data_IF_954597699118
#
_entry.id   IF_954597699118
#
_cell.length_a   1.000
_cell.length_b   1.000
_cell.length_c   1.000
_cell.angle_alpha   90.00
_cell.angle_beta   90.00
_cell.angle_gamma   90.00
#
_symmetry.space_group_name_H-M   'P 1'
#
loop_
_entity.id
_entity.type
_entity.pdbx_description
1 polymer ?
#
# COMPACT_ATOMS: atom_id res chain seq x y z
N UNK A 1 28.71 33.03 -39.98
CA UNK A 1 29.77 34.04 -40.98
C UNK A 1 31.70 33.13 -41.05
N UNK A 2 31.63 33.00 -42.41
CA UNK A 2 33.25 32.77 -42.66
C UNK A 2 33.71 33.88 -43.08
N UNK A 3 35.28 34.06 -42.09
CA UNK A 3 35.89 35.09 -42.70
C UNK A 3 36.61 35.02 -44.26
N UNK A 4 37.06 35.49 -45.07
CA UNK A 4 37.46 34.93 -45.99
C UNK A 4 38.98 36.37 -45.85
N UNK A 5 40.01 35.67 -45.79
CA UNK A 5 41.35 36.97 -46.08
C UNK A 5 42.05 36.18 -47.82
N UNK A 6 41.84 37.27 -48.16
CA UNK A 6 42.55 37.43 -49.67
C UNK A 6 43.61 37.35 -49.64
N UNK A 7 44.67 36.69 -49.86
CA UNK A 7 45.53 37.29 -49.88
C UNK A 7 46.82 36.90 -51.57
N UNK A 8 47.02 38.21 -52.13
CA UNK A 8 47.39 38.42 -53.64
C UNK A 8 48.61 38.91 -53.70
N UNK A 9 49.78 38.42 -54.24
CA UNK A 9 51.01 38.77 -54.22
C UNK A 9 51.33 39.16 -55.98
N UNK A 10 51.49 40.72 -56.10
CA UNK A 10 51.60 40.92 -57.51
C UNK A 10 52.91 41.06 -57.44
N UNK A 11 53.13 40.37 -59.24
CA UNK A 11 54.14 39.77 -59.71
C UNK A 11 54.94 41.23 -60.52
N UNK A 12 56.46 41.00 -60.24
CA UNK A 12 57.16 41.95 -60.40
C UNK A 12 57.12 43.11 -61.77
N UNK A 13 56.14 42.86 -62.85
CA UNK A 13 55.88 42.70 -64.03
C UNK A 13 54.42 43.93 -63.78
N UNK A 14 53.85 43.93 -62.81
CA UNK A 14 52.41 44.66 -63.06
C UNK A 14 52.77 45.78 -62.10
N UNK A 15 52.63 47.07 -62.27
CA UNK A 15 52.36 48.31 -61.51
C UNK A 15 50.76 48.69 -61.15
N UNK A 16 50.46 48.76 -59.50
CA UNK A 16 49.51 48.40 -59.25
C UNK A 16 49.11 50.56 -59.71
N UNK A 17 47.91 50.74 -59.88
CA UNK A 17 46.98 52.08 -60.24
C UNK A 17 45.80 51.86 -59.01
N UNK A 18 45.83 53.55 -59.05
CA UNK A 18 44.59 53.50 -57.88
C UNK A 18 43.31 53.19 -58.21
N UNK A 19 42.86 52.88 -59.68
CA UNK A 19 41.72 52.79 -60.11
C UNK A 19 41.90 50.91 -60.45
N UNK A 20 42.37 50.19 -59.90
CA UNK A 20 42.38 48.83 -59.76
C UNK A 20 41.52 48.16 -58.92
N UNK A 21 41.01 47.09 -59.03
CA UNK A 21 39.75 46.65 -57.83
C UNK A 21 39.94 45.24 -58.17
N UNK A 22 40.07 44.32 -56.83
CA UNK A 22 39.93 42.88 -57.07
C UNK A 22 37.98 42.68 -56.56
N UNK A 23 37.44 41.72 -57.37
CA UNK A 23 36.00 41.62 -57.24
C UNK A 23 35.60 40.12 -57.60
N UNK A 24 34.48 39.61 -57.17
CA UNK A 24 33.84 38.46 -57.39
C UNK A 24 33.15 38.55 -58.79
N UNK A 25 32.88 37.83 -59.74
CA UNK A 25 32.38 37.65 -61.31
C UNK A 25 30.87 37.97 -61.23
N UNK A 26 30.48 37.33 -59.96
CA UNK A 26 29.11 36.51 -59.74
C UNK A 26 27.96 37.80 -59.49
N UNK A 27 28.61 38.94 -58.27
CA UNK A 27 28.08 39.55 -57.68
C UNK A 27 28.26 40.87 -58.19
N UNK A 28 27.61 42.09 -58.77
CA UNK A 28 27.46 43.14 -59.46
C UNK A 28 27.98 44.20 -58.10
N UNK A 29 27.74 43.59 -56.92
CA UNK A 29 28.20 44.27 -55.48
C UNK A 29 28.52 44.23 -54.77
N UNK A 30 29.89 43.42 -54.81
CA UNK A 30 31.16 43.40 -54.10
C UNK A 30 32.52 43.38 -54.65
N UNK A 31 33.24 44.52 -54.46
CA UNK A 31 34.30 44.49 -55.23
C UNK A 31 34.81 45.36 -53.88
N UNK A 32 36.50 45.57 -54.41
CA UNK A 32 37.42 46.30 -53.19
C UNK A 32 38.57 46.43 -53.64
N UNK A 33 38.66 48.10 -54.12
CA UNK A 33 39.70 49.41 -54.81
C UNK A 33 41.06 48.90 -53.99
N UNK A 34 41.79 48.35 -54.91
CA UNK A 34 43.61 48.22 -54.59
C UNK A 34 44.17 49.81 -54.06
N UNK A 35 44.61 49.30 -52.68
CA UNK A 35 45.10 50.65 -52.44
C UNK A 35 46.57 50.46 -52.43
N UNK A 36 47.04 51.67 -53.26
CA UNK A 36 48.85 51.16 -53.69
C UNK A 36 50.04 51.55 -52.44
N UNK A 37 49.67 51.09 -51.53
CA UNK A 37 51.01 50.45 -50.63
C UNK A 37 51.50 49.56 -50.22
N UNK A 38 52.99 49.81 -49.98
CA UNK A 38 53.65 48.44 -50.27
C UNK A 38 53.57 47.16 -49.12
N UNK A 39 53.24 47.48 -48.18
CA UNK A 39 52.90 46.53 -46.89
C UNK A 39 51.64 45.70 -46.65
N UNK A 40 51.89 44.74 -46.48
CA UNK A 40 50.45 43.82 -46.42
C UNK A 40 48.86 43.87 -45.79
N UNK A 41 48.41 44.20 -46.60
CA UNK A 41 46.59 44.69 -46.12
C UNK A 41 45.87 43.71 -46.17
N UNK A 42 45.32 43.08 -45.24
CA UNK A 42 44.30 42.08 -45.27
C UNK A 42 43.31 42.90 -44.99
N UNK A 43 41.91 42.96 -45.95
CA UNK A 43 41.27 43.36 -46.48
C UNK A 43 39.70 42.20 -46.58
N UNK A 44 38.61 42.04 -45.62
CA UNK A 44 37.52 41.63 -45.28
C UNK A 44 36.60 41.51 -46.66
N UNK A 45 36.50 40.39 -46.72
CA UNK A 45 35.33 40.17 -47.62
C UNK A 45 34.12 39.27 -47.04
N UNK A 46 33.00 39.79 -47.12
CA UNK A 46 31.70 39.03 -46.21
C UNK A 46 31.11 38.61 -46.96
N UNK A 47 30.54 37.00 -46.84
CA UNK A 47 29.75 36.54 -48.50
C UNK A 47 28.89 35.95 -47.32
N UNK A 48 27.33 35.87 -48.45
CA UNK A 48 26.48 35.24 -48.14
C UNK A 48 26.31 33.58 -48.25
N UNK A 49 26.18 32.90 -47.13
CA UNK A 49 26.18 31.53 -47.58
C UNK A 49 25.31 30.85 -48.45
N UNK A 50 25.84 30.78 -50.26
CA UNK A 50 24.96 30.09 -50.93
C UNK A 50 26.46 29.40 -51.74
N UNK A 51 25.35 28.23 -52.00
CA UNK A 51 26.06 27.18 -52.65
C UNK A 51 26.67 27.17 -53.96
N UNK A 52 26.95 28.77 -54.51
CA UNK A 52 27.70 28.97 -55.66
C UNK A 52 28.42 29.16 -56.05
N UNK A 53 29.48 29.05 -56.84
CA UNK A 53 30.80 28.59 -57.56
C UNK A 53 31.46 30.57 -57.33
N UNK A 54 32.22 30.87 -56.58
CA UNK A 54 32.81 32.19 -56.77
C UNK A 54 34.07 32.26 -57.36
N UNK A 55 34.57 33.08 -58.53
CA UNK A 55 35.96 33.46 -58.76
C UNK A 55 36.15 35.05 -58.36
N UNK A 56 37.26 35.13 -58.12
CA UNK A 56 38.30 36.81 -57.47
C UNK A 56 38.95 36.70 -58.44
N UNK A 57 38.34 38.17 -59.63
CA UNK A 57 39.01 38.76 -60.35
C UNK A 57 40.12 40.16 -60.16
N UNK A 58 41.26 39.94 -60.34
CA UNK A 58 41.81 41.55 -60.28
C UNK A 58 41.81 41.77 -61.61
N UNK A 59 41.37 43.06 -61.92
CA UNK A 59 40.93 44.02 -62.98
C UNK A 59 41.67 45.34 -63.27
N UNK A 60 42.43 45.14 -63.61
CA UNK A 60 43.47 46.39 -64.13
C UNK A 60 42.95 47.88 -64.77
N UNK A 61 43.36 49.32 -65.05
CA UNK A 61 42.67 49.55 -65.36
C UNK A 61 42.58 49.62 -66.77
N UNK A 62 42.76 48.47 -67.67
CA UNK A 62 42.83 47.89 -69.01
C UNK A 62 41.74 47.01 -69.13
N UNK A 63 41.12 46.40 -68.32
CA UNK A 63 40.00 45.29 -68.29
C UNK A 63 40.91 43.98 -68.94
N UNK A 64 42.01 43.70 -68.30
CA UNK A 64 42.91 42.30 -68.37
C UNK A 64 42.56 41.35 -67.40
N UNK A 65 41.14 40.72 -67.45
CA UNK A 65 41.39 39.72 -66.53
C UNK A 65 42.49 38.35 -66.42
N UNK A 66 42.56 38.25 -64.97
CA UNK A 66 43.92 37.16 -64.40
C UNK A 66 43.32 35.52 -64.98
N UNK A 67 43.84 34.84 -64.79
CA UNK A 67 43.24 33.11 -64.87
C UNK A 67 43.05 32.16 -63.92
N UNK A 68 41.63 31.94 -63.76
CA UNK A 68 40.59 31.14 -62.92
C UNK A 68 41.33 30.11 -62.27
N UNK A 69 41.59 30.42 -60.95
CA UNK A 69 41.66 29.53 -59.72
C UNK A 69 40.56 28.82 -59.41
N UNK A 70 40.52 27.82 -58.42
CA UNK A 70 38.97 26.93 -57.79
C UNK A 70 39.89 25.96 -56.16
N UNK A 71 38.92 27.09 -55.31
CA UNK A 71 39.24 26.05 -53.75
C UNK A 71 39.04 24.76 -54.22
N UNK A 72 39.51 23.42 -54.08
CA UNK A 72 39.04 22.14 -54.16
C UNK A 72 39.42 21.58 -52.80
N UNK A 73 38.59 21.39 -51.53
CA UNK A 73 38.54 20.63 -50.33
C UNK A 73 39.19 19.53 -50.76
N UNK A 74 40.45 19.44 -49.64
CA UNK A 74 40.78 18.28 -50.10
C UNK A 74 39.72 17.07 -50.07
N UNK A 75 39.50 16.42 -50.97
CA UNK A 75 38.45 15.57 -51.72
C UNK A 75 39.36 13.94 -50.80
N UNK A 76 39.05 13.78 -49.53
CA UNK A 76 39.16 12.95 -49.04
C UNK A 76 38.68 11.56 -49.48
N UNK A 77 39.55 10.57 -50.50
CA UNK A 77 39.76 9.81 -50.74
C UNK A 77 39.04 8.03 -49.95
N UNK A 78 38.50 8.21 -49.21
CA UNK A 78 37.45 7.15 -48.46
C UNK A 78 36.26 6.62 -49.28
N UNK A 79 36.89 5.47 -50.05
CA UNK A 79 35.85 4.74 -50.26
C UNK A 79 34.03 5.16 -50.30
N UNK A 80 33.45 5.00 -51.44
CA UNK A 80 31.65 5.15 -51.44
C UNK A 80 30.93 4.14 -50.59
N UNK A 81 31.54 2.68 -50.49
CA UNK A 81 31.14 1.86 -50.66
C UNK A 81 30.65 1.21 -49.23
N UNK A 82 31.44 2.12 -48.14
CA UNK A 82 31.20 1.52 -46.59
C UNK A 82 31.22 2.72 -46.56
N UNK A 83 30.62 3.85 -46.28
CA UNK A 83 30.27 5.07 -46.05
C UNK A 83 28.28 5.08 -46.05
N UNK A 84 28.32 4.77 -47.29
CA UNK A 84 26.36 4.36 -47.51
C UNK A 84 25.98 3.52 -46.36
N UNK A 85 26.48 2.34 -46.42
CA UNK A 85 25.82 1.56 -45.44
C UNK A 85 26.03 1.99 -44.12
N UNK A 86 27.38 2.43 -43.32
CA UNK A 86 27.40 2.61 -42.20
C UNK A 86 26.14 4.49 -41.87
N UNK A 87 25.87 4.91 -43.36
CA UNK A 87 24.82 6.00 -42.71
C UNK A 87 23.67 5.30 -42.56
N UNK A 88 23.22 4.62 -43.04
CA UNK A 88 22.00 3.67 -43.76
C UNK A 88 21.34 3.22 -41.90
N UNK A 89 22.51 2.54 -41.59
CA UNK A 89 22.52 2.05 -40.25
C UNK A 89 22.39 3.05 -39.15
N UNK A 90 23.07 3.75 -39.13
CA UNK A 90 23.12 5.03 -38.38
C UNK A 90 21.84 5.83 -38.41
N UNK A 91 20.62 6.11 -39.82
CA UNK A 91 19.79 6.39 -39.96
C UNK A 91 18.44 5.35 -39.60
N UNK A 92 18.74 3.61 -39.54
CA UNK A 92 17.78 2.70 -38.81
C UNK A 92 17.79 3.21 -37.44
N UNK A 93 19.12 3.47 -36.79
CA UNK A 93 19.54 3.69 -35.16
C UNK A 93 18.84 4.51 -34.81
N UNK A 94 18.84 5.61 -35.74
CA UNK A 94 18.01 7.22 -35.41
C UNK A 94 16.75 7.41 -35.27
N UNK A 95 15.93 6.50 -36.38
CA UNK A 95 14.79 6.28 -36.50
C UNK A 95 14.20 4.65 -35.50
N UNK A 96 14.59 3.65 -34.57
CA UNK A 96 14.59 3.30 -33.79
C UNK A 96 14.32 3.78 -32.83
N UNK A 97 15.34 4.83 -32.20
CA UNK A 97 15.71 5.58 -30.74
C UNK A 97 14.42 6.68 -30.81
N UNK A 98 14.06 7.12 -32.06
CA UNK A 98 12.94 8.30 -32.11
C UNK A 98 11.38 7.51 -31.78
N UNK A 99 11.36 6.39 -32.30
CA UNK A 99 10.41 5.32 -32.08
C UNK A 99 10.19 4.47 -30.25
N UNK A 100 11.30 4.56 -29.63
CA UNK A 100 11.58 4.29 -27.86
C UNK A 100 11.42 5.28 -27.66
N UNK A 101 11.68 7.00 -27.72
CA UNK A 101 11.20 7.65 -27.38
C UNK A 101 9.74 8.53 -27.12
N UNK A 102 9.08 8.39 -28.41
CA UNK A 102 7.76 8.29 -28.79
C UNK A 102 6.91 7.38 -27.45
N UNK A 103 7.34 5.86 -27.53
CA UNK A 103 6.62 4.74 -26.71
C UNK A 103 7.06 5.27 -24.92
N UNK A 104 8.38 6.08 -25.09
CA UNK A 104 8.87 6.51 -23.80
C UNK A 104 7.74 7.42 -22.77
N UNK A 105 7.73 8.25 -23.96
CA UNK A 105 6.72 9.81 -23.82
C UNK A 105 5.46 9.38 -23.32
N UNK A 106 5.05 8.34 -24.26
CA UNK A 106 3.69 7.93 -24.13
C UNK A 106 3.17 7.49 -22.66
N UNK A 107 4.29 6.35 -22.53
CA UNK A 107 4.54 5.38 -20.82
C UNK A 107 3.89 6.67 -19.79
N UNK A 108 5.28 7.73 -20.08
CA UNK A 108 5.47 8.69 -18.73
C UNK A 108 3.90 9.42 -18.85
N UNK A 109 3.17 9.65 -19.87
CA UNK A 109 1.96 10.42 -19.87
C UNK A 109 0.94 9.60 -18.97
N UNK A 110 0.92 8.28 -19.80
CA UNK A 110 0.07 7.15 -19.09
C UNK A 110 0.66 7.19 -17.27
N UNK A 111 1.53 6.61 -16.87
CA UNK A 111 1.79 7.23 -15.48
C UNK A 111 1.56 7.89 -14.85
N UNK A 112 1.57 9.48 -15.53
CA UNK A 112 1.10 10.59 -15.02
C UNK A 112 -0.64 11.05 -14.26
N UNK A 113 -0.89 10.45 -15.31
CA UNK A 113 -2.38 10.22 -15.32
C UNK A 113 -2.75 9.29 -14.40
N UNK A 114 -2.16 7.83 -13.81
CA UNK A 114 -2.21 7.78 -13.02
C UNK A 114 -2.03 7.87 -11.64
N UNK A 115 -1.26 8.41 -11.54
CA UNK A 115 -0.58 9.16 -10.18
C UNK A 115 -1.82 10.19 -9.97
N UNK A 116 -2.31 11.10 -10.65
CA UNK A 116 -3.50 12.05 -10.70
C UNK A 116 -4.81 11.39 -10.64
N UNK A 117 -5.05 10.27 -10.86
CA UNK A 117 -6.16 9.36 -10.35
C UNK A 117 -6.43 8.98 -9.28
N UNK A 118 -5.27 8.56 -8.73
CA UNK A 118 -4.64 8.17 -7.59
C UNK A 118 -4.99 8.75 -6.03
N UNK A 119 -4.16 10.27 -6.57
CA UNK A 119 -4.36 11.25 -5.98
C UNK A 119 -5.99 11.80 -5.23
N UNK A 120 -6.89 11.74 -6.52
CA UNK A 120 -8.06 12.08 -6.50
C UNK A 120 -8.77 11.19 -5.66
N UNK A 121 -8.54 9.50 -5.60
CA UNK A 121 -8.66 8.91 -4.82
C UNK A 121 -8.52 8.77 -3.67
N UNK A 122 -7.44 9.43 -3.26
CA UNK A 122 -6.50 9.40 -1.67
C UNK A 122 -7.12 10.35 -1.05
N UNK A 123 -7.60 11.64 -1.53
CA UNK A 123 -8.48 12.75 -1.50
C UNK A 123 -9.86 12.75 -0.87
N UNK A 124 -10.28 11.74 -1.83
CA UNK A 124 -12.21 11.49 -1.43
C UNK A 124 -11.66 10.70 0.06
N UNK A 125 -11.36 9.26 0.44
CA UNK A 125 -10.80 8.44 0.95
C UNK A 125 -10.70 9.40 2.34
N UNK A 126 -10.06 10.63 2.22
CA UNK A 126 -9.21 11.40 3.47
C UNK A 126 -10.98 11.95 3.67
N UNK A 127 -11.41 12.72 2.92
CA UNK A 127 -12.66 13.31 3.24
C UNK A 127 -13.91 12.73 3.96
N UNK A 128 -13.71 11.03 3.45
CA UNK A 128 -14.64 10.36 4.30
C UNK A 128 -14.07 10.08 5.53
N UNK A 129 -13.14 9.95 5.50
CA UNK A 129 -12.85 9.52 7.04
C UNK A 129 -13.27 10.42 7.83
N UNK A 130 -12.62 11.96 7.27
CA UNK A 130 -13.03 13.23 8.08
C UNK A 130 -14.63 13.55 8.33
N UNK A 131 -15.27 13.08 7.65
CA UNK A 131 -16.86 13.21 7.43
C UNK A 131 -17.00 12.04 8.83
N UNK A 132 -16.99 10.84 8.66
CA UNK A 132 -17.02 10.00 9.18
C UNK A 132 -16.60 10.47 11.33
N UNK A 133 -14.81 10.59 11.42
CA UNK A 133 -14.59 11.05 12.26
C UNK A 133 -15.62 12.38 13.37
N UNK A 134 -15.96 13.46 12.22
CA UNK A 134 -16.73 14.71 12.64
C UNK A 134 -18.26 13.46 13.16
N UNK A 135 -18.83 13.50 12.70
CA UNK A 135 -20.32 12.36 12.92
C UNK A 135 -19.96 11.56 14.17
N UNK A 136 -19.23 10.82 14.23
CA UNK A 136 -19.08 10.36 15.49
C UNK A 136 -18.80 10.86 16.80
N UNK A 137 -17.76 12.36 16.63
CA UNK A 137 -17.64 12.84 17.98
C UNK A 137 -19.18 14.36 18.14
N UNK A 138 -19.79 14.28 16.75
CA UNK A 138 -20.93 15.00 17.53
C UNK A 138 -21.93 13.88 17.92
N UNK A 139 -22.61 12.82 17.83
CA UNK A 139 -22.90 11.80 18.17
C UNK A 139 -22.35 11.71 19.35
N UNK A 140 -21.21 11.46 20.09
CA UNK A 140 -20.84 11.38 21.52
C UNK A 140 -21.20 12.39 22.38
N UNK A 141 -20.63 13.60 22.08
CA UNK A 141 -21.31 14.77 22.54
C UNK A 141 -22.88 15.25 22.35
N UNK A 142 -23.26 14.88 21.76
CA UNK A 142 -24.88 14.88 22.23
C UNK A 142 -25.18 13.64 23.09
N UNK A 143 -24.58 12.42 22.70
CA UNK A 143 -24.92 11.55 24.08
C UNK A 143 -24.42 11.87 25.52
N UNK A 144 -23.20 12.83 25.61
CA UNK A 144 -22.67 13.13 26.63
C UNK A 144 -24.17 14.38 27.24
N UNK A 145 -24.21 15.10 26.33
CA UNK A 145 -25.35 16.36 26.65
C UNK A 145 -26.67 15.41 27.62
N UNK A 146 -27.20 14.33 26.03
CA UNK A 146 -28.82 13.57 27.10
C UNK A 146 -28.45 13.04 28.03
N UNK A 147 -27.14 12.53 28.38
CA UNK A 147 -27.07 11.26 29.32
C UNK A 147 -27.50 11.92 30.82
N UNK A 148 -26.96 13.34 31.30
CA UNK A 148 -27.63 14.15 32.62
C UNK A 148 -29.08 13.88 32.86
N UNK A 149 -29.88 14.77 32.12
CA UNK A 149 -31.13 14.80 31.41
C UNK A 149 -31.78 13.71 32.09
N UNK A 150 -30.93 12.64 31.49
CA UNK A 150 -31.74 10.88 31.08
C UNK A 150 -31.48 10.58 32.58
N UNK A 151 -30.49 10.60 33.58
CA UNK A 151 -30.50 9.98 34.28
C UNK A 151 -31.28 10.66 35.59
N UNK A 152 -31.26 12.25 35.75
CA UNK A 152 -31.96 12.96 36.64
C UNK A 152 -33.31 12.53 36.49
N UNK A 153 -34.25 12.22 35.15
CA UNK A 153 -34.98 11.94 35.47
C UNK A 153 -35.42 10.85 35.90
N UNK A 154 -34.72 9.42 35.81
CA UNK A 154 -34.45 8.01 36.60
C UNK A 154 -34.80 8.35 38.31
N UNK A 155 -33.76 9.35 38.54
CA UNK A 155 -33.65 9.64 39.93
C UNK A 155 -35.06 10.16 40.69
N UNK A 156 -35.85 10.88 39.90
CA UNK A 156 -37.21 11.54 39.99
C UNK A 156 -37.91 10.40 40.16
N UNK A 157 -37.84 9.37 38.67
CA UNK A 157 -39.17 8.51 38.84
C UNK A 157 -38.90 7.29 40.10
N UNK A 158 -37.55 7.27 40.68
CA UNK A 158 -37.03 6.28 41.45
C UNK A 158 -37.26 7.12 43.31
N UNK A 159 -37.48 8.23 43.47
CA UNK A 159 -37.76 8.85 44.64
C UNK A 159 -39.36 8.72 44.56
N UNK A 160 -39.96 9.30 43.42
CA UNK A 160 -41.60 8.89 43.27
C UNK A 160 -41.98 7.31 43.59
N UNK A 161 -41.54 6.47 43.05
CA UNK A 161 -41.70 5.40 43.08
C UNK A 161 -41.27 4.64 44.75
N UNK A 162 -40.58 5.28 45.38
CA UNK A 162 -40.18 4.97 47.02
C UNK A 162 -41.32 5.23 47.46
N UNK A 163 -41.42 6.80 47.49
CA UNK A 163 -42.99 7.39 48.49
C UNK A 163 -44.18 6.52 48.09
N UNK A 164 -44.64 6.23 46.61
CA UNK A 164 -45.91 4.60 46.90
C UNK A 164 -45.74 4.23 47.44
N UNK A 165 -44.32 3.01 47.56
CA UNK A 165 -43.84 2.44 47.81
C UNK A 165 -44.22 2.42 49.94
N UNK A 166 -44.44 3.28 50.22
CA UNK A 166 -43.90 3.45 51.58
C UNK A 166 -45.71 3.61 51.72
N UNK A 167 -46.82 4.65 51.09
CA UNK A 167 -47.77 5.08 51.13
C UNK A 167 -48.84 3.35 51.28
N UNK A 168 -48.44 2.70 50.09
CA UNK A 168 -48.62 1.19 50.13
C UNK A 168 -48.24 0.40 51.50
N UNK A 169 -47.34 0.37 51.89
CA UNK A 169 -47.23 0.19 52.65
C UNK A 169 -47.76 0.10 53.72
N UNK A 170 -48.12 1.42 54.35
CA UNK A 170 -48.93 2.08 55.54
C UNK A 170 -50.28 1.68 54.85
N UNK A 171 -51.37 1.73 53.73
CA UNK A 171 -52.35 1.33 53.84
C UNK A 171 -52.42 -0.45 54.00
N UNK A 172 -51.32 -1.12 53.09
CA UNK A 172 -51.25 -2.50 53.85
C UNK A 172 -50.91 -2.93 55.32
N UNK A 173 -50.85 -2.24 56.16
CA UNK A 173 -50.57 -2.45 57.74
C UNK A 173 -51.69 -2.02 58.54
N UNK A 174 -52.27 -0.73 57.67
CA UNK A 174 -53.86 -0.42 58.45
C UNK A 174 -54.53 -1.81 57.95
N UNK A 175 -54.55 -2.10 56.80
CA UNK A 175 -55.70 -3.18 56.45
C UNK A 175 -55.47 -4.62 57.00
N UNK A 176 -54.13 -4.90 57.42
CA UNK A 176 -53.83 -5.93 58.06
C UNK A 176 -54.13 -5.79 59.72
N UNK A 177 -54.11 -4.58 60.43
CA UNK A 177 -55.03 -4.23 61.45
C UNK A 177 -56.15 -4.71 61.47
N UNK A 178 -57.24 -4.01 60.76
CA UNK A 178 -58.54 -3.85 60.70
C UNK A 178 -58.74 -5.83 60.29
N UNK A 179 -58.05 -6.59 59.50
CA UNK A 179 -58.85 -7.76 59.39
C UNK A 179 -57.84 -8.47 60.35
N UNK A 180 -57.24 -8.51 61.53
CA UNK A 180 -56.77 -8.90 62.54
C UNK A 180 -58.19 -8.31 63.93
N UNK A 181 -58.54 -7.29 63.56
CA UNK A 181 -59.69 -7.15 64.65
C UNK A 181 -61.46 -7.90 64.04
N UNK A 182 -60.91 -7.83 62.72
CA UNK A 182 -62.44 -8.71 62.33
C UNK A 182 -62.52 -10.29 62.50
N UNK A 183 -61.13 -10.39 62.25
CA UNK A 183 -60.78 -12.26 62.23
C UNK A 183 -61.75 -12.46 63.76
N UNK A 184 -61.86 -12.21 64.92
CA UNK A 184 -62.28 -12.63 66.17
C UNK A 184 -63.85 -12.17 65.88
N UNK A 185 -64.24 -11.45 65.37
CA UNK A 185 -65.86 -11.36 65.02
C UNK A 185 -66.51 -12.21 64.49
N UNK A 186 -65.94 -12.42 63.62
CA UNK A 186 -66.13 -13.61 62.38
C UNK A 186 -66.02 -14.85 63.03
N UNK A 187 -65.49 -15.19 63.82
CA UNK A 187 -65.38 -16.43 64.24
C UNK A 187 -66.40 -16.63 65.68
N UNK A 188 -66.50 -15.67 66.06
CA UNK A 188 -67.62 -15.37 67.12
C UNK A 188 -68.58 -15.57 66.47
N UNK A 189 -69.27 -15.16 65.03
CA UNK A 189 -70.53 -15.03 64.52
C UNK A 189 -70.77 -16.49 63.87
N UNK A 190 -69.59 -16.74 63.27
CA UNK A 190 -69.56 -18.46 63.01
C UNK A 190 -69.45 -19.48 64.16
N UNK A 191 -69.02 -18.79 65.38
CA UNK A 191 -69.54 -19.92 66.48
C UNK A 191 -71.15 -19.54 67.07
N UNK A 192 -71.37 -18.47 66.68
CA UNK A 192 -73.04 -18.36 67.15
C UNK A 192 -73.99 -19.26 66.11
N UNK A 193 -73.36 -19.20 64.65
CA UNK A 193 -74.43 -20.15 63.93
C UNK A 193 -74.42 -21.00 63.84
N UNK A 194 -73.37 -21.89 64.47
CA UNK A 194 -72.63 -23.08 64.71
C UNK A 194 -73.78 -23.44 65.75
N UNK A 195 -73.57 -22.85 66.98
CA UNK A 195 -74.83 -23.07 68.15
C UNK A 195 -75.92 -22.63 67.52
N UNK A 196 -76.40 -21.46 67.20
CA UNK A 196 -77.64 -22.09 66.20
C UNK A 196 -78.33 -22.91 65.84
N UNK A 197 -77.16 -23.53 64.94
CA UNK A 197 -77.50 -24.50 64.04
C UNK A 197 -77.76 -25.96 64.98
N UNK A 198 -76.76 -26.03 65.93
CA UNK A 198 -76.75 -26.83 66.95
C UNK A 198 -78.36 -26.79 68.07
N UNK A 199 -78.31 -25.87 68.18
CA UNK A 199 -79.97 -25.80 69.24
C UNK A 199 -81.07 -25.62 67.96
N UNK A 200 -81.05 -25.64 67.02
CA UNK A 200 -82.12 -26.11 65.71
C UNK A 200 -82.07 -27.27 65.24
N UNK A 201 -80.72 -28.36 65.36
CA UNK A 201 -80.83 -29.52 65.48
C UNK A 201 -81.24 -30.16 66.66
N UNK A 202 -80.77 -29.79 67.85
CA UNK A 202 -81.78 -30.53 69.06
C UNK A 202 -83.00 -29.91 68.92
N UNK A 203 -83.62 -29.16 69.23
CA UNK A 203 -85.13 -28.53 68.57
C UNK A 203 -85.70 -29.65 67.16
N UNK A 204 -85.02 -30.08 66.30
CA UNK A 204 -85.76 -30.87 65.07
C UNK A 204 -85.33 -32.39 65.71
N UNK A 205 -84.32 -32.78 66.28
CA UNK A 205 -84.15 -34.02 67.41
C UNK A 205 -84.99 -34.21 67.77
N UNK A 206 -85.93 -33.41 68.41
CA UNK A 206 -87.17 -33.33 69.16
C UNK A 206 -88.59 -33.88 68.42
N UNK A 207 -88.54 -33.26 66.83
CA UNK A 207 -89.62 -33.06 66.24
C UNK A 207 -89.58 -33.85 65.27
N UNK A 208 -88.44 -35.12 64.83
CA UNK A 208 -88.36 -35.07 63.56
C UNK A 208 -87.26 -36.38 63.67
N UNK A 209 -87.28 -37.77 63.99
CA UNK A 209 -86.22 -39.14 64.01
C UNK A 209 -86.02 -39.45 62.78
N UNK A 210 -86.45 -38.97 61.69
CA UNK A 210 -86.33 -39.65 60.51
C UNK A 210 -85.78 -39.18 58.93
N UNK A 211 -85.45 -38.03 59.06
CA UNK A 211 -85.29 -36.98 57.68
C UNK A 211 -83.58 -36.16 57.90
N UNK A 212 -83.77 -36.20 59.00
CA UNK A 212 -82.36 -34.88 59.20
C UNK A 212 -81.19 -35.38 58.79
N UNK A 213 -80.97 -36.98 59.42
CA UNK A 213 -79.19 -37.38 59.04
C UNK A 213 -79.21 -37.41 57.16
N UNK A 214 -80.11 -37.46 56.81
CA UNK A 214 -79.88 -37.54 55.60
C UNK A 214 -79.98 -36.18 54.75
N UNK A 215 -80.50 -35.06 55.25
CA UNK A 215 -80.22 -33.98 54.39
C UNK A 215 -79.33 -33.34 54.67
N UNK A 216 -78.21 -33.06 56.34
CA UNK A 216 -77.52 -32.77 56.54
C UNK A 216 -75.88 -33.26 55.80
N UNK A 217 -76.42 -34.77 55.60
CA UNK A 217 -75.26 -35.09 54.40
C UNK A 217 -75.21 -35.25 53.22
N UNK A 218 -76.18 -34.60 52.64
CA UNK A 218 -76.85 -34.26 51.10
C UNK A 218 -75.98 -32.66 51.40
N UNK A 219 -76.49 -32.00 52.33
CA UNK A 219 -75.78 -30.46 51.69
C UNK A 219 -74.49 -30.43 52.21
N UNK A 220 -73.77 -31.32 52.87
CA UNK A 220 -72.43 -30.96 53.24
C UNK A 220 -71.50 -31.70 52.08
N UNK A 221 -72.22 -32.95 51.46
CA UNK A 221 -71.87 -33.17 49.84
C UNK A 221 -71.68 -32.16 48.86
N UNK A 222 -72.53 -31.47 48.66
CA UNK A 222 -72.63 -30.54 47.73
C UNK A 222 -71.73 -29.31 47.82
N UNK A 223 -71.67 -28.94 48.86
CA UNK A 223 -70.57 -28.25 49.49
C UNK A 223 -69.33 -28.36 49.52
N UNK A 224 -69.05 -29.59 49.64
CA UNK A 224 -67.98 -30.02 49.22
C UNK A 224 -67.69 -30.45 47.54
N UNK A 225 -68.54 -30.55 46.85
CA UNK A 225 -68.82 -30.43 45.39
C UNK A 225 -68.38 -29.52 44.63
N UNK A 226 -68.74 -28.47 45.60
CA UNK A 226 -68.66 -27.15 45.10
C UNK A 226 -67.46 -25.99 45.22
N UNK A 227 -66.69 -26.70 46.54
CA UNK A 227 -64.99 -26.21 46.78
C UNK A 227 -64.36 -26.81 45.64
N UNK A 228 -64.57 -28.65 45.51
CA UNK A 228 -64.08 -28.93 44.76
C UNK A 228 -63.95 -28.36 43.35
N UNK A 229 -64.64 -28.27 42.75
CA UNK A 229 -64.56 -27.33 41.92
C UNK A 229 -64.78 -25.74 41.19
N UNK A 230 -64.49 -25.49 42.65
CA UNK A 230 -63.59 -24.13 42.97
C UNK A 230 -62.21 -24.08 42.60
N UNK A 231 -61.80 -25.06 43.61
CA UNK A 231 -60.02 -25.80 43.69
C UNK A 231 -59.69 -26.14 41.98
N UNK A 232 -60.55 -26.97 41.67
CA UNK A 232 -60.16 -27.33 40.09
C UNK A 232 -60.15 -26.36 39.16
N UNK A 233 -61.25 -25.05 39.35
CA UNK A 233 -61.00 -23.95 38.24
C UNK A 233 -59.86 -23.13 38.87
N UNK A 234 -59.42 -23.11 40.20
CA UNK A 234 -57.96 -22.24 40.18
C UNK A 234 -56.79 -22.99 39.97
N UNK A 235 -56.72 -24.19 40.27
CA UNK A 235 -55.56 -25.20 39.79
C UNK A 235 -55.14 -25.06 38.56
N UNK A 236 -56.57 -24.86 37.80
CA UNK A 236 -56.60 -24.87 35.83
C UNK A 236 -56.17 -23.39 35.61
N UNK A 237 -56.29 -22.46 36.43
CA UNK A 237 -56.00 -20.71 36.07
C UNK A 237 -54.61 -20.93 36.24
N UNK A 238 -54.27 -21.62 37.80
CA UNK A 238 -52.42 -21.73 37.86
C UNK A 238 -51.68 -22.74 36.58
N UNK A 239 -52.21 -23.13 36.56
CA UNK A 239 -51.62 -24.42 35.11
C UNK A 239 -51.13 -23.38 34.27
N UNK A 240 -52.20 -22.43 33.53
CA UNK A 240 -52.27 -21.64 32.50
C UNK A 240 -51.10 -20.56 32.44
N UNK A 241 -51.16 -19.98 33.86
CA UNK A 241 -50.17 -19.05 34.45
C UNK A 241 -48.90 -19.75 33.94
N UNK A 242 -48.42 -20.77 35.04
CA UNK A 242 -47.39 -21.92 34.44
C UNK A 242 -46.79 -22.23 33.42
N UNK A 243 -47.34 -22.54 32.10
CA UNK A 243 -47.61 -22.53 30.62
C UNK A 243 -47.04 -21.45 30.53
N UNK A 244 -47.78 -20.34 30.48
CA UNK A 244 -47.29 -19.25 29.74
C UNK A 244 -45.83 -18.20 30.46
N UNK A 245 -45.51 -18.84 31.50
CA UNK A 245 -44.47 -18.22 32.08
C UNK A 245 -43.29 -19.33 31.25
N UNK A 246 -43.11 -20.93 31.68
CA UNK A 246 -42.57 -21.23 31.10
C UNK A 246 -42.41 -21.08 28.99
N UNK A 247 -43.33 -20.62 28.47
CA UNK A 247 -43.14 -20.25 27.53
C UNK A 247 -42.33 -19.15 27.37
N UNK A 248 -42.29 -18.10 28.36
CA UNK A 248 -41.55 -16.74 27.98
C UNK A 248 -40.33 -16.85 28.23
N UNK A 249 -40.09 -17.80 29.19
CA UNK A 249 -38.96 -18.50 29.52
C UNK A 249 -38.15 -19.25 28.68
N UNK A 250 -38.68 -19.62 27.93
CA UNK A 250 -37.56 -20.35 26.38
C UNK A 250 -37.92 -19.42 25.29
N UNK A 251 -38.61 -18.50 25.37
CA UNK A 251 -37.73 -17.27 24.27
C UNK A 251 -36.91 -16.44 24.88
N UNK A 252 -36.97 -16.41 26.39
CA UNK A 252 -35.84 -15.55 26.87
C UNK A 252 -34.70 -16.01 26.62
N UNK A 253 -34.41 -17.73 27.23
CA UNK A 253 -33.33 -18.72 26.61
C UNK A 253 -32.36 -18.67 24.98
N UNK A 254 -33.51 -18.73 23.93
CA UNK A 254 -33.43 -18.63 22.38
C UNK A 254 -32.95 -16.62 22.09
N UNK A 255 -33.13 -15.90 23.09
CA UNK A 255 -33.00 -14.85 22.47
C UNK A 255 -31.45 -14.22 23.32
N UNK A 256 -31.13 -15.05 24.44
CA UNK A 256 -30.07 -14.82 25.22
C UNK A 256 -29.17 -15.94 24.34
N UNK A 257 -29.55 -16.96 23.43
CA UNK A 257 -28.46 -18.00 22.64
C UNK A 257 -28.17 -17.23 21.75
N UNK A 258 -28.61 -16.71 21.04
CA UNK A 258 -29.09 -15.94 19.83
C UNK A 258 -28.27 -14.67 19.57
N UNK A 259 -27.91 -13.95 21.15
CA UNK A 259 -27.32 -12.71 21.87
C UNK A 259 -25.60 -13.45 22.11
N UNK A 260 -25.75 -14.10 22.54
CA UNK A 260 -24.25 -15.11 22.46
C UNK A 260 -23.70 -15.15 21.55
N UNK A 261 -24.33 -16.14 20.59
CA UNK A 261 -23.87 -16.72 19.15
C UNK A 261 -23.21 -14.99 18.34
N UNK A 262 -24.31 -14.18 18.43
CA UNK A 262 -23.90 -12.78 17.57
C UNK A 262 -22.24 -12.19 18.46
N UNK A 263 -22.60 -12.04 19.67
CA UNK A 263 -21.62 -11.55 20.46
C UNK A 263 -20.04 -12.22 20.47
N UNK A 264 -20.03 -13.81 20.48
CA UNK A 264 -18.88 -14.55 19.93
C UNK A 264 -18.66 -14.50 18.62
N UNK A 265 -19.21 -14.16 17.34
CA UNK A 265 -19.10 -13.39 16.14
C UNK A 265 -18.12 -12.43 15.95
N UNK A 266 -18.53 -11.80 16.78
CA UNK A 266 -18.42 -9.67 16.84
C UNK A 266 -16.83 -9.76 17.23
N UNK A 267 -16.76 -10.66 18.21
CA UNK A 267 -15.60 -10.84 19.28
C UNK A 267 -14.55 -11.30 18.14
N UNK A 268 -14.61 -12.44 17.18
CA UNK A 268 -13.83 -12.94 16.25
C UNK A 268 -13.63 -12.07 15.40
N UNK A 269 -14.65 -11.66 14.68
CA UNK A 269 -14.34 -10.30 13.52
C UNK A 269 -13.50 -9.26 14.56
N UNK A 270 -13.53 -8.86 15.45
CA UNK A 270 -12.84 -7.82 16.36
C UNK A 270 -10.98 -8.28 16.49
N UNK A 271 -11.13 -9.67 16.95
CA UNK A 271 -9.74 -9.95 16.72
C UNK A 271 -9.04 -9.95 15.63
N UNK A 272 -9.54 -10.67 14.72
CA UNK A 272 -8.60 -10.25 13.19
C UNK A 272 -8.89 -9.00 12.79
N UNK A 273 -9.64 -7.96 12.74
CA UNK A 273 -9.28 -6.34 12.75
C UNK A 273 -8.26 -6.38 13.65
N UNK A 274 -7.95 -6.47 14.67
CA UNK A 274 -7.07 -5.73 15.63
C UNK A 274 -5.95 -6.61 15.29
N UNK A 275 -5.29 -7.76 15.19
CA UNK A 275 -4.45 -8.77 13.71
C UNK A 275 -3.64 -7.85 13.06
N UNK A 276 -4.81 -7.31 11.81
CA UNK A 276 -4.56 -6.98 10.54
C UNK A 276 -3.93 -5.30 11.13
N UNK A 277 -4.54 -4.53 11.94
CA UNK A 277 -4.49 -3.52 12.48
C UNK A 277 -2.72 -3.78 12.72
N UNK A 278 -2.74 -4.15 13.76
CA UNK A 278 -0.81 -4.88 14.29
C UNK A 278 -0.27 -5.31 13.30
N UNK A 279 -0.63 -5.71 11.98
CA UNK A 279 0.46 -6.10 11.20
C UNK A 279 0.41 -5.29 10.03
N UNK A 280 -0.18 -4.55 9.93
CA UNK A 280 -0.14 -2.93 8.90
C UNK A 280 0.63 -1.78 9.70
N UNK A 281 0.55 -1.89 11.15
CA UNK A 281 1.39 -0.77 11.69
C UNK A 281 3.16 -1.49 11.94
N UNK A 282 2.93 -2.73 11.65
CA UNK A 282 4.67 -3.21 11.49
C UNK A 282 5.34 -2.79 10.27
N UNK A 283 4.42 -3.43 9.22
CA UNK A 283 4.29 -2.68 7.78
C UNK A 283 5.13 -1.15 7.25
N UNK A 284 4.11 -0.63 8.34
CA UNK A 284 4.57 0.73 7.62
C UNK A 284 6.09 1.16 8.71
N UNK A 285 6.02 1.19 9.96
CA UNK A 285 7.12 1.19 10.50
C UNK A 285 8.75 0.60 10.14
N UNK A 286 8.52 -0.54 9.28
CA UNK A 286 9.62 -1.32 8.17
C UNK A 286 10.11 0.10 7.19
N UNK A 287 8.47 0.22 6.51
CA UNK A 287 9.18 1.00 5.28
C UNK A 287 9.26 2.52 5.99
N UNK A 288 9.17 2.96 7.41
CA UNK A 288 10.00 4.26 7.63
C UNK A 288 11.18 3.94 8.24
N UNK A 289 11.55 2.70 8.39
CA UNK A 289 13.13 2.63 8.85
C UNK A 289 13.49 2.20 7.41
N UNK A 290 13.19 1.69 6.47
CA UNK A 290 13.84 1.84 4.99
C UNK A 290 13.58 3.18 4.57
N UNK A 291 12.66 4.05 4.71
CA UNK A 291 12.77 5.48 3.96
C UNK A 291 14.38 6.12 4.81
N UNK A 292 14.20 6.08 5.96
CA UNK A 292 15.41 6.87 6.49
C UNK A 292 16.66 6.34 5.89
N UNK A 293 16.54 4.92 6.32
CA UNK A 293 18.33 4.35 5.92
C UNK A 293 18.76 4.88 4.36
N UNK A 294 16.88 4.68 3.35
CA UNK A 294 18.17 5.27 1.86
C UNK A 294 17.89 7.14 1.89
N UNK A 295 17.74 7.59 2.84
CA UNK A 295 17.80 9.19 2.95
C UNK A 295 19.09 9.58 3.45
N UNK A 296 19.42 8.70 4.41
CA UNK A 296 20.74 8.58 4.87
C UNK A 296 21.83 8.17 3.69
N UNK A 297 21.56 7.56 3.03
CA UNK A 297 22.62 6.95 1.70
C UNK A 297 22.59 8.30 0.92
N UNK A 298 21.46 8.41 0.40
CA UNK A 298 21.23 9.76 -0.36
C UNK A 298 22.03 10.97 0.08
N UNK A 299 22.26 11.46 1.27
CA UNK A 299 23.24 12.43 1.76
C UNK A 299 24.11 12.17 1.81
N UNK A 300 24.87 10.90 1.98
CA UNK A 300 26.22 10.36 2.02
C UNK A 300 26.43 11.05 0.33
N UNK A 301 25.84 10.22 -0.58
CA UNK A 301 26.07 9.84 -1.98
C UNK A 301 26.26 11.60 -2.28
N UNK A 302 25.31 12.27 -1.86
CA UNK A 302 25.11 14.11 -2.71
C UNK A 302 26.42 14.33 -1.99
N UNK A 303 27.14 14.00 -0.56
CA UNK A 303 28.47 14.58 -0.07
C UNK A 303 29.22 14.15 -1.40
N UNK A 304 29.80 12.81 -1.09
CA UNK A 304 30.83 12.21 -1.78
C UNK A 304 30.89 12.63 -3.73
N UNK A 305 29.32 12.74 -4.41
CA UNK A 305 28.95 13.38 -5.41
C UNK A 305 29.73 14.63 -5.79
N UNK A 306 29.54 15.68 -4.29
CA UNK A 306 30.59 16.96 -4.43
C UNK A 306 31.76 17.31 -4.28
N UNK A 307 31.83 16.12 -3.80
CA UNK A 307 33.82 16.25 -3.48
C UNK A 307 34.65 15.51 -4.82
N UNK A 308 33.61 14.85 -5.11
CA UNK A 308 34.24 14.45 -6.58
C UNK A 308 34.13 15.43 -7.89
N UNK A 309 33.43 16.10 -7.87
CA UNK A 309 32.99 16.98 -9.18
C UNK A 309 33.90 17.80 -8.27
N UNK A 310 34.28 18.39 -7.36
CA UNK A 310 35.26 19.37 -6.47
C UNK A 310 36.43 18.87 -7.10
N UNK A 311 37.44 17.66 -7.13
CA UNK A 311 38.27 17.06 -7.50
C UNK A 311 38.34 16.98 -9.02
N UNK A 312 37.46 16.90 -9.93
CA UNK A 312 37.71 16.66 -11.18
C UNK A 312 38.00 18.27 -11.71
N UNK A 313 37.35 19.20 -10.83
CA UNK A 313 37.26 20.11 -11.43
C UNK A 313 38.86 20.44 -11.12
N UNK A 314 39.12 20.67 -9.93
CA UNK A 314 41.17 20.66 -9.33
C UNK A 314 41.57 19.88 -10.40
N UNK A 315 41.66 18.35 -11.18
CA UNK A 315 42.15 17.97 -11.94
C UNK A 315 42.20 18.56 -13.16
N UNK A 316 40.87 19.13 -13.95
CA UNK A 316 41.01 19.81 -14.94
C UNK A 316 42.12 21.17 -15.21
N UNK A 317 42.05 22.02 -14.22
CA UNK A 317 42.73 23.05 -14.25
C UNK A 317 44.19 22.67 -14.18
N UNK A 318 44.83 21.87 -12.96
CA UNK A 318 46.10 21.40 -13.27
C UNK A 318 46.59 20.45 -14.88
N UNK A 319 45.77 20.27 -15.45
CA UNK A 319 45.89 19.83 -16.62
C UNK A 319 45.67 20.64 -17.45
N UNK A 320 44.60 21.70 -17.78
CA UNK A 320 45.23 23.39 -18.30
C UNK A 320 46.04 23.75 -18.24
N UNK A 321 46.92 23.94 -16.91
CA UNK A 321 48.23 24.86 -16.42
C UNK A 321 49.08 24.15 -17.27
N UNK A 322 48.90 22.50 -17.03
CA UNK A 322 50.53 21.77 -17.76
C UNK A 322 50.05 22.00 -19.18
N UNK A 323 49.22 22.06 -19.83
CA UNK A 323 48.97 22.36 -21.15
C UNK A 323 49.28 23.81 -21.37
N UNK A 324 49.32 24.24 -20.77
CA UNK A 324 49.59 26.07 -21.33
C UNK A 324 51.41 26.37 -20.85
N UNK A 325 52.01 25.44 -20.31
CA UNK A 325 53.06 25.75 -19.84
C UNK A 325 54.25 25.62 -21.39
N UNK A 326 54.89 26.88 -21.49
CA UNK A 326 55.88 27.04 -22.89
C UNK A 326 56.64 25.82 -22.36
N UNK A 327 56.94 24.53 -23.65
CA UNK A 327 58.05 23.58 -24.10
C UNK A 327 59.20 24.59 -24.33
N UNK A 328 60.77 24.44 -23.84
CA UNK A 328 61.67 24.94 -24.38
C UNK A 328 62.21 24.33 -25.67
N UNK A 329 61.85 25.20 -26.29
CA UNK A 329 62.61 24.01 -28.17
C UNK A 329 64.36 24.12 -28.12
N UNK A 330 64.46 23.18 -28.25
CA UNK A 330 65.92 23.27 -28.43
C UNK A 330 66.13 22.08 -29.80
N UNK A 331 66.11 22.11 -30.66
CA UNK A 331 66.36 21.24 -31.94
C UNK A 331 67.98 20.37 -31.67
N UNK A 332 68.61 20.13 -32.45
CA UNK A 332 68.19 19.13 -34.18
C UNK A 332 67.75 17.61 -34.42
N UNK A 333 67.09 16.81 -34.79
CA UNK A 333 67.36 15.77 -35.83
C UNK A 333 68.86 15.19 -36.36
N UNK A 334 68.88 14.08 -36.57
CA UNK A 334 69.19 13.03 -37.57
C UNK A 334 68.51 12.11 -38.07
N UNK A 335 67.56 11.76 -38.90
CA UNK A 335 67.62 10.62 -40.03
C UNK A 335 67.53 9.26 -39.64
N UNK A 336 66.24 8.80 -40.60
CA UNK A 336 66.18 7.58 -40.35
C UNK A 336 64.68 7.25 -41.04
N UNK A 337 64.28 6.85 -42.05
CA UNK A 337 63.07 6.55 -43.05
C UNK A 337 63.46 4.84 -43.30
N UNK A 338 62.83 3.96 -43.74
CA UNK A 338 60.62 3.99 -43.59
C UNK A 338 60.52 2.73 -42.99
N UNK A 339 59.56 2.82 -42.95
CA UNK A 339 58.00 1.80 -42.97
C UNK A 339 57.09 2.06 -42.36
N UNK A 340 56.01 2.62 -42.54
CA UNK A 340 54.26 2.41 -42.46
C UNK A 340 54.17 0.74 -41.96
N UNK A 341 53.20 0.66 -41.10
CA UNK A 341 51.81 1.22 -41.58
C UNK A 341 50.98 0.93 -39.86
N UNK A 342 50.02 2.33 -40.43
CA UNK A 342 48.05 2.64 -39.80
C UNK A 342 48.35 2.31 -38.53
N UNK A 343 47.62 3.27 -37.64
CA UNK A 343 46.51 2.57 -36.50
C UNK A 343 45.05 2.49 -36.47
N UNK A 344 44.76 1.33 -36.25
CA UNK A 344 43.20 0.66 -35.85
C UNK A 344 43.16 0.94 -34.80
N UNK A 345 42.38 1.28 -34.06
CA UNK A 345 41.57 1.03 -32.97
C UNK A 345 42.09 0.08 -32.36
N UNK A 346 41.73 0.02 -30.68
CA UNK A 346 41.15 -0.56 -29.59
C UNK A 346 42.34 -1.92 -29.28
N UNK A 347 43.12 -2.19 -28.22
CA UNK A 347 43.37 -3.71 -27.46
C UNK A 347 43.41 -2.99 -26.38
N UNK A 348 42.04 -2.92 -25.08
CA UNK A 348 42.27 -3.51 -23.50
C UNK A 348 43.05 -4.52 -23.60
N UNK A 349 43.76 -4.35 -23.05
CA UNK A 349 44.82 -5.13 -22.58
C UNK A 349 44.50 -5.32 -20.45
N UNK A 350 43.73 -6.58 -20.66
CA UNK A 350 42.94 -7.06 -18.88
C UNK A 350 44.25 -6.86 -17.94
N UNK A 351 44.46 -7.29 -16.79
CA UNK A 351 44.90 -7.65 -15.78
C UNK A 351 46.00 -7.03 -14.76
N UNK A 352 45.26 -5.93 -14.04
CA UNK A 352 45.36 -6.29 -12.43
C UNK A 352 44.84 -5.45 -11.59
N UNK A 353 44.33 -6.09 -10.65
CA UNK A 353 44.01 -5.59 -9.08
C UNK A 353 43.74 -6.45 -8.60
N UNK A 354 44.24 -7.23 -7.66
CA UNK A 354 43.71 -8.28 -6.72
C UNK A 354 43.74 -7.84 -5.93
N UNK A 355 42.51 -8.13 -4.66
CA UNK A 355 42.71 -7.71 -3.04
C UNK A 355 41.72 -8.96 -2.70
N UNK A 356 41.54 -10.66 -2.21
CA UNK A 356 40.99 -11.06 -1.46
C UNK A 356 39.44 -11.06 -0.94
N UNK A 357 38.79 -12.17 -0.97
CA UNK A 357 37.89 -12.88 -0.39
C UNK A 357 38.43 -14.10 0.40
N UNK A 358 38.39 -13.72 1.99
CA UNK A 358 39.02 -14.48 2.67
C UNK A 358 37.72 -15.87 3.06
N UNK A 359 38.76 -16.86 2.67
CA UNK A 359 38.48 -18.20 3.39
C UNK A 359 37.24 -19.15 2.89
N UNK A 360 37.64 -20.28 2.69
CA UNK A 360 37.63 -21.41 2.83
C UNK A 360 37.96 -22.77 1.51
N UNK A 361 39.31 -22.99 1.17
CA UNK A 361 39.75 -24.24 1.53
C UNK A 361 38.91 -25.59 1.54
N UNK A 362 38.64 -26.54 0.73
CA UNK A 362 39.61 -27.77 -0.20
C UNK A 362 38.63 -28.47 -1.01
N UNK A 363 39.67 -28.93 -2.27
CA UNK A 363 39.55 -29.56 -3.33
C UNK A 363 38.99 -30.89 -2.64
N UNK A 364 38.68 -31.73 -3.96
CA UNK A 364 38.78 -32.16 -5.33
C UNK A 364 37.61 -32.95 -5.44
N UNK A 365 37.65 -33.96 -7.13
CA UNK A 365 36.70 -33.45 -8.16
C UNK A 365 35.60 -34.68 -8.16
N UNK A 366 34.74 -34.67 -8.57
CA UNK A 366 33.52 -35.31 -9.19
C UNK A 366 31.99 -35.25 -8.98
N UNK A 367 31.75 -35.30 -10.37
CA UNK A 367 30.30 -35.06 -10.69
C UNK A 367 29.99 -36.54 -10.49
N UNK A 368 28.83 -37.38 -9.89
CA UNK A 368 27.20 -36.90 -10.33
C UNK A 368 26.58 -36.84 -9.23
N UNK A 369 25.90 -35.88 -8.85
CA UNK A 369 25.06 -35.77 -7.60
C UNK A 369 24.40 -34.57 -7.41
N UNK A 370 23.24 -34.09 -8.05
CA UNK A 370 22.30 -33.17 -7.44
C UNK A 370 22.39 -32.78 -6.30
N UNK A 371 22.28 -31.77 -5.64
CA UNK A 371 22.05 -31.49 -4.69
C UNK A 371 20.93 -32.58 -3.72
N UNK A 372 20.94 -33.55 -2.84
CA UNK A 372 20.03 -34.75 -2.62
C UNK A 372 19.01 -33.83 -2.13
N UNK A 373 17.91 -32.98 -3.08
CA UNK A 373 16.91 -32.55 -2.30
C UNK A 373 15.94 -33.30 -1.56
N UNK A 374 15.53 -33.71 -0.88
CA UNK A 374 14.82 -34.86 -0.24
C UNK A 374 13.40 -34.19 -0.18
N UNK A 375 12.46 -34.93 -0.09
CA UNK A 375 11.36 -34.67 -0.27
C UNK A 375 10.41 -35.58 0.85
N UNK A 376 9.76 -34.50 1.59
CA UNK A 376 8.90 -35.06 2.52
C UNK A 376 7.51 -36.32 2.47
N UNK A 377 7.12 -36.84 2.86
CA UNK A 377 5.97 -38.29 2.43
C UNK A 377 4.85 -37.63 2.79
N UNK A 378 4.86 -36.30 3.76
CA UNK A 378 3.59 -36.02 4.04
C UNK A 378 2.99 -34.77 3.55
N UNK A 379 4.15 -33.97 3.64
CA UNK A 379 3.67 -32.24 2.94
C UNK A 379 4.14 -32.04 1.53
N UNK A 380 4.83 -33.06 1.09
CA UNK A 380 5.42 -33.44 -0.48
C UNK A 380 6.30 -31.71 -1.01
N UNK A 381 6.77 -31.20 0.55
CA UNK A 381 7.89 -30.05 0.39
C UNK A 381 9.24 -31.02 -0.20
N UNK A 382 9.73 -29.93 -1.06
CA UNK A 382 11.55 -30.20 -1.21
C UNK A 382 12.42 -29.28 -0.45
N UNK A 383 13.40 -30.04 0.33
CA UNK A 383 14.44 -29.33 1.09
C UNK A 383 15.58 -29.97 0.40
N UNK A 384 16.44 -28.48 -0.32
CA UNK A 384 17.52 -28.64 -0.50
C UNK A 384 18.56 -28.66 0.93
N UNK A 385 19.62 -29.91 0.67
CA UNK A 385 20.27 -29.24 1.70
C UNK A 385 20.34 -30.09 3.27
N UNK A 386 19.07 -30.96 3.15
CA UNK A 386 18.80 -31.10 4.67
C UNK A 386 19.56 -32.92 4.96
N UNK A 387 20.15 -33.51 5.64
CA UNK A 387 20.48 -34.82 6.00
C UNK A 387 18.88 -35.75 5.82
N UNK A 388 19.24 -36.75 6.32
CA UNK A 388 18.10 -37.82 6.01
C UNK A 388 17.48 -38.27 7.08
N UNK A 389 17.96 -37.42 8.31
CA UNK A 389 17.64 -37.53 9.59
C UNK A 389 17.23 -36.01 10.35
N UNK A 390 17.38 -35.12 9.87
CA UNK A 390 16.63 -34.04 9.82
C UNK A 390 15.12 -33.70 9.06
N UNK A 391 15.30 -34.83 7.43
CA UNK A 391 14.20 -34.91 6.75
C UNK A 391 12.75 -35.92 7.94
N UNK A 392 13.59 -36.81 8.35
CA UNK A 392 13.18 -38.00 9.15
C UNK A 392 11.84 -36.99 10.61
N UNK A 393 12.53 -35.76 11.24
CA UNK A 393 12.96 -34.87 11.99
C UNK A 393 11.79 -34.17 11.40
N UNK A 394 11.47 -34.17 10.40
CA UNK A 394 10.46 -33.04 9.74
C UNK A 394 9.50 -34.23 9.82
N UNK A 395 9.15 -34.81 9.17
CA UNK A 395 7.85 -35.89 8.71
C UNK A 395 7.18 -36.48 10.34
N UNK A 396 8.31 -36.74 11.41
CA UNK A 396 7.81 -36.93 12.97
C UNK A 396 6.98 -35.82 13.36
N UNK A 397 7.26 -34.50 13.07
CA UNK A 397 6.63 -33.40 12.76
C UNK A 397 5.30 -32.88 12.63
N UNK A 398 4.47 -34.20 11.56
CA UNK A 398 3.37 -33.71 11.31
C UNK A 398 2.61 -34.54 11.81
N UNK A 399 1.29 -33.94 12.48
CA UNK A 399 0.20 -34.80 13.03
C UNK A 399 -0.24 -35.39 11.77
N UNK A 400 -0.12 -36.78 11.78
CA UNK A 400 -0.88 -37.64 11.02
C UNK A 400 -2.06 -38.47 11.65
N UNK A 401 -3.19 -38.70 11.14
CA UNK A 401 -4.09 -39.30 11.80
C UNK A 401 -4.19 -40.99 11.37
N UNK A 402 -3.46 -41.50 11.80
CA UNK A 402 -3.42 -43.20 12.51
C UNK A 402 -4.43 -43.93 10.73
N UNK A 403 -5.19 -43.19 11.13
CA UNK A 403 -6.38 -44.39 10.47
C UNK A 403 -6.96 -43.47 8.68
N UNK A 404 -6.79 -42.48 8.62
CA UNK A 404 -7.01 -41.37 7.24
C UNK A 404 -6.29 -41.00 6.93
N UNK A 405 -4.67 -41.23 7.44
CA UNK A 405 -3.58 -40.61 6.73
C UNK A 405 -3.65 -39.12 6.43
N UNK A 406 -4.43 -37.78 7.25
CA UNK A 406 -5.11 -36.81 7.21
C UNK A 406 -4.01 -36.47 7.70
N UNK A 407 -3.46 -34.93 7.18
CA UNK A 407 -2.48 -34.47 8.10
C UNK A 407 -3.07 -33.27 8.47
N UNK A 408 -2.94 -33.27 9.86
CA UNK A 408 -3.54 -32.38 10.64
C UNK A 408 -3.04 -31.42 11.64
N UNK A 409 -1.61 -30.83 11.10
CA UNK A 409 -0.51 -30.03 12.05
C UNK A 409 -1.46 -28.49 12.31
N UNK A 410 -2.35 -28.14 11.50
CA UNK A 410 -3.22 -26.91 11.92
C UNK A 410 -4.00 -27.42 12.37
N UNK A 411 -4.56 -28.53 12.99
CA UNK A 411 -5.45 -28.55 14.47
C UNK A 411 -5.19 -28.62 15.99
N UNK A 412 -6.22 -27.82 16.22
CA UNK A 412 -5.89 -27.87 18.09
C UNK A 412 -5.86 -29.24 18.40
N UNK A 413 -4.71 -29.91 19.24
CA UNK A 413 -4.88 -30.90 20.10
C UNK A 413 -5.71 -31.81 20.28
N UNK A 414 -6.75 -31.26 21.12
CA UNK A 414 -8.36 -31.25 21.19
C UNK A 414 -9.37 -32.08 20.16
N UNK A 415 -9.24 -31.53 18.81
CA UNK A 415 -9.73 -31.48 17.65
C UNK A 415 -9.26 -32.38 17.08
N UNK A 416 -8.01 -32.90 17.28
CA UNK A 416 -7.12 -33.91 16.58
C UNK A 416 -7.94 -35.35 16.94
N UNK A 417 -7.67 -35.08 18.31
CA UNK A 417 -8.14 -36.50 18.98
C UNK A 417 -9.31 -36.82 19.24
N UNK A 418 -10.64 -35.66 18.92
CA UNK A 418 -12.13 -36.37 18.52
C UNK A 418 -11.63 -36.74 16.69
N UNK A 419 -11.00 -36.39 16.10
CA UNK A 419 -10.87 -36.80 14.54
C UNK A 419 -10.53 -37.93 14.92
N UNK A 420 -9.21 -38.43 15.23
CA UNK A 420 -8.66 -39.89 15.46
C UNK A 420 -10.06 -40.75 16.54
N UNK A 421 -10.49 -40.05 17.46
CA UNK A 421 -11.69 -41.42 18.33
C UNK A 421 -12.93 -41.51 16.85
N UNK A 422 -13.30 -39.97 16.15
CA UNK A 422 -14.68 -40.55 15.13
C UNK A 422 -14.12 -42.06 14.51
N UNK A 423 -12.44 -42.41 14.34
CA UNK A 423 -12.42 -43.68 13.42
C UNK A 423 -12.47 -45.02 14.26
N UNK A 424 -12.82 -44.89 15.58
CA UNK A 424 -13.20 -46.03 16.52
C UNK A 424 -14.29 -46.45 16.70
N UNK A 425 -15.49 -46.10 15.68
CA UNK A 425 -16.98 -46.21 15.92
C UNK A 425 -17.35 -46.78 14.80
#
# INVERSE_FOLDING_TARGET
MLLVICCSSLTATIKPKPRDWVGWRTTRDTFVWVEPSLDLIGQDLHTKDSAEFYQLCYVDSNDHSSTPFCFKTPKHRLQPLVRGRKKEELVMELERLKEQNETLRSVLKEQQQEIDRLKVLLNVQNLQQNVQYGTNLQNVQYSLTTFPEKYERALIKIQQLKKEQEELKGKVEVQSVEIAQLTPRLKSEQETHRLKDYIQLLQVSTLSRTCWPIHSTSWNLQEARTQLHQERQASNNTCRCAEKAERELGEVYERMESTSMTSAQTKQKSSKLEMQLLELRRIIEEKENIAEMAKVENEELSRENQDLKRDIERLRKEFADLQAAPVPLEHPSPIGSPTDPTPTEEQQLDVLSACLPSGNHYETPGNPNSPLSLQCRHCHEWFPGITQDELELHQDSHCVCPYCNLICDGMEQTIFEDHVFSHEV
#
